data_IF_820657506147
#
_entry.id   IF_820657506147
#
_cell.length_a   1.000
_cell.length_b   1.000
_cell.length_c   1.000
_cell.angle_alpha   90.00
_cell.angle_beta   90.00
_cell.angle_gamma   90.00
#
_symmetry.space_group_name_H-M   'P 1'
#
loop_
_entity.id
_entity.type
_entity.pdbx_description
1 polymer ?
#
# COMPACT_ATOMS: atom_id res chain seq x y z
N UNK A 1 -8.32 23.92 15.19
CA UNK A 1 -9.34 22.92 13.92
C UNK A 1 -8.83 22.61 12.76
N UNK A 2 -8.45 23.48 11.77
CA UNK A 2 -8.27 23.69 10.44
C UNK A 2 -7.09 22.44 10.18
N UNK A 3 -6.47 22.00 11.66
CA UNK A 3 -5.04 20.54 10.83
C UNK A 3 -5.79 19.33 10.59
N UNK A 4 -7.24 19.05 11.61
CA UNK A 4 -7.93 17.70 11.10
C UNK A 4 -8.49 17.78 10.19
N UNK A 5 -8.83 18.98 9.08
CA UNK A 5 -9.41 18.71 8.14
C UNK A 5 -9.02 17.98 7.37
N UNK A 6 -7.80 18.32 7.52
CA UNK A 6 -6.47 18.34 6.10
C UNK A 6 -5.92 16.85 6.20
N UNK A 7 -5.73 16.12 7.39
CA UNK A 7 -5.66 14.86 7.61
C UNK A 7 -6.69 13.66 7.11
N UNK A 8 -7.94 14.53 7.05
CA UNK A 8 -9.19 13.84 6.40
C UNK A 8 -9.43 13.95 4.93
N UNK A 9 -8.69 14.99 3.65
CA UNK A 9 -9.06 14.87 2.75
C UNK A 9 -7.70 14.51 1.87
N UNK A 10 -6.03 14.30 2.60
CA UNK A 10 -5.19 13.60 2.19
C UNK A 10 -5.70 11.67 2.51
N UNK A 11 -6.27 11.30 3.54
CA UNK A 11 -6.59 9.84 3.90
C UNK A 11 -7.92 9.60 3.34
N UNK A 12 -8.48 10.59 2.60
CA UNK A 12 -9.87 9.85 1.14
C UNK A 12 -8.79 10.08 0.05
N UNK A 13 -7.62 10.62 -0.31
CA UNK A 13 -7.19 10.33 -1.44
C UNK A 13 -5.97 8.80 -0.98
N UNK A 14 -5.73 8.40 0.28
CA UNK A 14 -5.25 7.27 0.67
C UNK A 14 -6.29 6.18 0.96
N UNK A 15 -7.38 6.72 1.01
CA UNK A 15 -8.10 5.94 1.19
C UNK A 15 -8.82 5.51 -0.05
N UNK A 16 -8.91 6.01 -0.77
CA UNK A 16 -9.82 5.47 -2.18
C UNK A 16 -8.95 3.64 -2.82
N UNK A 17 -7.64 3.98 -2.55
CA UNK A 17 -6.73 2.88 -2.84
C UNK A 17 -7.21 1.69 -1.70
N UNK A 18 -7.32 2.14 -0.32
CA UNK A 18 -7.66 1.28 0.76
C UNK A 18 -8.81 0.83 1.25
N UNK A 19 -9.72 1.68 0.35
CA UNK A 19 -11.04 0.88 1.07
C UNK A 19 -11.64 0.15 -0.27
N UNK A 20 -11.33 -0.65 -1.26
CA UNK A 20 -11.67 -1.88 -1.70
C UNK A 20 -10.84 -2.93 -0.99
N UNK A 21 -9.69 -2.81 0.45
CA UNK A 21 -9.93 -3.69 1.36
C UNK A 21 -10.46 -3.85 2.21
N UNK A 22 -11.30 -3.01 2.53
CA UNK A 22 -12.22 -2.43 4.12
C UNK A 22 -13.68 -3.04 4.14
N UNK A 23 -13.80 -3.83 2.43
CA UNK A 23 -14.99 -4.13 2.46
C UNK A 23 -15.45 -5.19 2.84
N UNK A 24 -14.25 -5.92 3.24
CA UNK A 24 -14.22 -7.30 3.83
C UNK A 24 -14.26 -7.26 5.38
N UNK A 25 -15.49 -7.41 5.75
CA UNK A 25 -16.55 -8.05 7.19
C UNK A 25 -15.47 -7.73 8.30
N UNK A 26 -16.06 -6.52 8.85
CA UNK A 26 -16.63 -6.10 9.66
C UNK A 26 -18.32 -7.04 10.04
N UNK A 27 -18.67 -8.07 10.35
CA UNK A 27 -19.97 -8.31 10.24
C UNK A 27 -19.49 -8.46 12.18
N UNK A 28 -19.40 -7.89 12.69
CA UNK A 28 -20.05 -7.94 14.30
C UNK A 28 -21.24 -8.06 14.52
N UNK A 29 -21.99 -9.48 14.31
CA UNK A 29 -23.48 -9.25 14.67
C UNK A 29 -23.09 -11.27 15.18
N UNK A 30 -23.57 -11.10 16.47
CA UNK A 30 -23.29 -12.33 17.41
C UNK A 30 -24.81 -13.25 16.61
N UNK A 31 -24.03 -14.68 16.25
CA UNK A 31 -24.64 -15.88 16.40
C UNK A 31 -25.37 -16.10 14.52
N UNK A 32 -24.65 -16.38 13.94
CA UNK A 32 -25.36 -17.73 13.25
C UNK A 32 -24.40 -17.90 11.80
N UNK A 33 -23.61 -19.24 12.49
CA UNK A 33 -23.61 -20.20 11.29
C UNK A 33 -22.53 -19.63 10.31
N UNK A 34 -21.74 -18.53 9.98
CA UNK A 34 -20.78 -18.10 9.55
C UNK A 34 -19.28 -19.65 9.33
N UNK A 35 -18.78 -19.75 8.12
CA UNK A 35 -17.82 -20.77 8.39
C UNK A 35 -17.07 -20.47 9.57
N UNK A 36 -16.48 -21.41 10.33
CA UNK A 36 -15.11 -21.21 11.16
C UNK A 36 -14.02 -20.64 10.53
N UNK A 37 -12.92 -19.88 11.28
CA UNK A 37 -11.90 -19.09 10.74
C UNK A 37 -11.09 -19.96 9.50
N UNK A 38 -11.40 -21.92 10.30
CA UNK A 38 -10.90 -22.70 9.47
C UNK A 38 -10.75 -23.18 8.23
N UNK A 39 -12.67 -23.35 7.77
CA UNK A 39 -13.30 -23.30 6.97
C UNK A 39 -12.55 -22.54 5.83
N UNK A 40 -12.63 -21.15 6.44
CA UNK A 40 -12.59 -19.83 5.31
C UNK A 40 -11.19 -19.67 5.37
N UNK A 41 -10.05 -20.79 5.89
CA UNK A 41 -8.55 -20.25 5.38
C UNK A 41 -8.94 -21.39 4.20
N UNK A 42 -9.38 -22.86 4.39
CA UNK A 42 -9.13 -23.95 3.91
C UNK A 42 -9.70 -23.59 2.48
N UNK A 43 -10.81 -22.84 1.63
CA UNK A 43 -11.32 -22.35 1.24
C UNK A 43 -10.32 -21.15 0.46
N UNK A 44 -9.83 -20.70 1.15
CA UNK A 44 -8.52 -19.72 0.70
C UNK A 44 -7.50 -19.89 0.32
N UNK A 45 -6.90 -20.85 1.10
CA UNK A 45 -5.37 -21.78 0.41
C UNK A 45 -6.06 -22.71 -0.85
N UNK A 46 -7.02 -22.95 -1.18
CA UNK A 46 -7.48 -24.14 -2.19
C UNK A 46 -8.23 -23.28 -3.28
N UNK A 47 -8.05 -21.95 -3.13
CA UNK A 47 -8.65 -21.46 -4.38
C UNK A 47 -8.12 -21.29 -5.28
N UNK A 48 -8.39 -21.66 -6.23
CA UNK A 48 -7.96 -21.64 -7.87
C UNK A 48 -8.71 -20.95 -9.18
N UNK A 49 -8.16 -20.27 -9.32
CA UNK A 49 -8.91 -19.21 -10.98
C UNK A 49 -8.37 -19.80 -11.87
N UNK A 50 -9.47 -20.86 -12.49
CA UNK A 50 -9.21 -21.42 -14.03
C UNK A 50 -10.22 -20.80 -15.10
N UNK A 51 -10.01 -21.05 -16.36
CA UNK A 51 -10.71 -20.98 -17.30
C UNK A 51 -12.55 -21.40 -17.05
N UNK A 52 -12.00 -22.42 -16.31
CA UNK A 52 -13.49 -23.03 -16.38
C UNK A 52 -14.54 -22.91 -14.84
N UNK A 53 -14.25 -22.42 -14.04
CA UNK A 53 -14.79 -21.63 -12.92
C UNK A 53 -14.81 -20.40 -13.28
N UNK A 54 -14.49 -19.20 -14.39
CA UNK A 54 -14.11 -17.86 -15.06
C UNK A 54 -15.49 -17.44 -14.57
N UNK A 55 -16.42 -17.97 -14.96
CA UNK A 55 -18.16 -17.54 -14.88
C UNK A 55 -18.70 -17.08 -13.55
N UNK A 56 -17.77 -17.80 -12.45
CA UNK A 56 -18.84 -17.21 -11.35
C UNK A 56 -17.59 -15.92 -10.52
N UNK A 57 -16.51 -15.66 -11.14
CA UNK A 57 -15.82 -14.45 -10.31
C UNK A 57 -15.70 -13.17 -11.52
N UNK A 58 -16.03 -13.71 -13.04
CA UNK A 58 -15.47 -13.09 -13.97
C UNK A 58 -16.35 -11.51 -13.83
N UNK A 59 -17.38 -11.73 -13.58
CA UNK A 59 -18.30 -10.62 -13.54
C UNK A 59 -18.20 -9.55 -12.68
N UNK A 60 -17.49 -10.33 -10.92
CA UNK A 60 -17.41 -9.45 -9.87
C UNK A 60 -15.98 -8.70 -10.32
N UNK A 61 -14.68 -9.39 -10.56
CA UNK A 61 -13.72 -8.53 -11.53
C UNK A 61 -13.90 -7.61 -12.27
N UNK A 62 -14.76 -7.40 -13.30
CA UNK A 62 -15.70 -6.42 -14.21
C UNK A 62 -15.46 -5.11 -13.48
N UNK A 63 -16.46 -5.38 -12.48
CA UNK A 63 -17.29 -4.59 -11.76
C UNK A 63 -16.34 -3.82 -10.68
N UNK A 64 -15.10 -4.64 -10.23
CA UNK A 64 -13.81 -3.81 -9.26
C UNK A 64 -13.27 -3.45 -10.26
N UNK A 65 -13.21 -3.60 -11.29
CA UNK A 65 -11.99 -2.95 -12.30
C UNK A 65 -12.76 -1.40 -12.91
N UNK A 66 -13.86 -1.63 -12.97
CA UNK A 66 -15.03 -0.72 -13.61
C UNK A 66 -14.88 0.35 -12.46
N UNK A 67 -15.12 -0.08 -10.89
CA UNK A 67 -15.22 1.13 -9.85
C UNK A 67 -13.58 1.39 -9.73
N UNK A 68 -12.33 0.39 -9.86
CA UNK A 68 -10.93 1.01 -9.97
C UNK A 68 -10.85 2.21 -11.13
N UNK A 69 -11.55 2.14 -11.92
CA UNK A 69 -11.10 3.30 -12.78
C UNK A 69 -11.99 4.41 -12.68
N UNK A 70 -13.09 4.36 -12.28
CA UNK A 70 -13.77 5.43 -11.66
C UNK A 70 -13.46 6.29 -10.53
N UNK A 71 -13.20 5.39 -9.64
CA UNK A 71 -11.70 6.15 -8.61
C UNK A 71 -10.61 6.53 -9.15
N UNK A 72 -9.38 6.35 -10.07
CA UNK A 72 -8.59 6.89 -10.52
C UNK A 72 -8.94 7.94 -11.04
N UNK A 73 -10.27 8.05 -12.11
CA UNK A 73 -10.59 8.80 -12.86
C UNK A 73 -10.56 10.26 -11.93
N UNK A 74 -11.25 10.14 -10.66
CA UNK A 74 -11.72 10.63 -10.10
C UNK A 74 -10.39 11.94 -9.10
N UNK A 75 -9.91 10.64 -8.74
CA UNK A 75 -8.01 11.18 -8.43
C UNK A 75 -7.79 11.96 -9.15
N UNK A 76 -7.85 11.96 -10.76
CA UNK A 76 -7.24 12.69 -11.87
C UNK A 76 -7.42 13.51 -11.60
N UNK A 77 -9.00 14.13 -11.52
CA UNK A 77 -10.02 15.26 -11.71
C UNK A 77 -9.58 16.23 -10.69
N UNK A 78 -9.26 15.35 -9.55
CA UNK A 78 -9.30 16.44 -8.43
C UNK A 78 -7.98 16.66 -8.48
N UNK A 79 -7.26 16.66 -8.75
CA UNK A 79 -6.12 16.81 -9.17
C UNK A 79 -5.62 17.54 -9.83
N UNK A 80 -6.05 17.71 -11.36
CA UNK A 80 -6.29 18.14 -12.88
C UNK A 80 -7.14 19.81 -12.52
N UNK A 81 -8.34 19.41 -12.10
CA UNK A 81 -9.62 19.90 -12.95
C UNK A 81 -10.21 20.78 -11.80
N UNK A 82 -10.75 19.82 -10.55
CA UNK A 82 -11.39 20.87 -9.33
C UNK A 82 -11.40 19.48 -8.40
N UNK A 83 -10.73 20.19 -7.38
CA UNK A 83 -10.74 19.35 -6.03
C UNK A 83 -12.23 20.12 -4.85
N UNK A 84 -12.93 19.27 -4.79
CA UNK A 84 -14.26 19.42 -3.51
C UNK A 84 -15.22 20.75 -3.76
N UNK A 85 -14.99 20.89 -5.46
CA UNK A 85 -16.06 21.87 -6.26
C UNK A 85 -15.12 23.49 -6.20
N UNK A 86 -14.05 23.41 -5.66
CA UNK A 86 -13.17 24.63 -5.70
C UNK A 86 -12.04 24.34 -6.80
N UNK A 87 -10.76 24.71 -6.94
CA UNK A 87 -9.45 24.75 -7.82
C UNK A 87 -9.05 23.54 -7.87
N UNK A 88 -8.50 23.23 -9.00
CA UNK A 88 -7.64 22.13 -9.25
C UNK A 88 -6.67 21.65 -7.84
N UNK A 89 -6.33 20.57 -7.37
CA UNK A 89 -5.50 20.43 -5.50
C UNK A 89 -3.87 21.03 -6.43
N UNK A 90 -3.62 20.65 -7.50
CA UNK A 90 -2.33 20.85 -8.23
C UNK A 90 -2.15 22.26 -8.22
N UNK A 91 -3.14 23.21 -8.64
CA UNK A 91 -2.84 24.60 -7.87
C UNK A 91 -2.38 24.90 -6.60
N UNK A 92 -3.12 24.68 -5.89
CA UNK A 92 -3.18 24.74 -4.44
C UNK A 92 -1.81 24.31 -3.77
N UNK A 93 -0.89 23.36 -4.87
CA UNK A 93 0.09 22.59 -4.33
C UNK A 93 1.42 23.52 -4.91
N UNK A 94 0.99 23.86 -6.13
CA UNK A 94 2.33 24.95 -6.85
C UNK A 94 2.26 26.13 -6.68
N UNK A 95 0.87 26.78 -6.28
CA UNK A 95 1.61 27.87 -6.02
C UNK A 95 1.21 28.59 -4.30
N UNK A 96 1.33 27.26 -3.36
CA UNK A 96 1.69 26.93 -1.79
C UNK A 96 1.78 28.46 -1.54
N UNK A 97 1.21 29.73 -1.34
CA UNK A 97 0.66 30.57 -1.40
C UNK A 97 -0.39 30.87 -0.71
N UNK A 98 -1.32 30.12 0.12
CA UNK A 98 -2.21 30.16 1.02
C UNK A 98 -2.58 29.07 1.91
N UNK A 99 -3.60 28.85 2.29
CA UNK A 99 -4.24 28.19 3.89
C UNK A 99 -3.65 27.16 3.88
N UNK A 100 -2.86 26.49 3.22
CA UNK A 100 -2.36 25.02 2.97
C UNK A 100 -1.61 24.76 3.26
N UNK A 101 -1.17 24.94 1.93
CA UNK A 101 0.36 24.89 1.95
C UNK A 101 0.94 26.76 1.92
N UNK A 102 2.42 26.96 2.76
CA UNK A 102 2.84 28.59 3.03
C UNK A 102 3.63 28.81 1.95
N UNK A 103 4.60 27.48 1.83
CA UNK A 103 5.83 27.57 1.25
C UNK A 103 6.11 26.14 0.35
N UNK A 104 7.03 26.27 -0.45
CA UNK A 104 7.59 25.59 -1.32
C UNK A 104 8.10 24.02 -0.60
N UNK A 105 8.70 24.59 1.06
CA UNK A 105 9.11 23.80 1.66
C UNK A 105 8.33 22.65 2.71
N UNK A 106 6.81 24.06 2.90
CA UNK A 106 5.88 22.91 3.22
C UNK A 106 4.92 21.45 2.23
N UNK A 107 5.69 22.01 1.05
CA UNK A 107 5.09 21.01 0.31
C UNK A 107 5.87 19.73 0.30
N UNK A 108 6.97 20.36 0.00
CA UNK A 108 8.46 19.19 0.10
C UNK A 108 8.60 18.12 1.23
N UNK A 109 8.37 18.92 2.50
CA UNK A 109 7.64 18.34 3.91
C UNK A 109 6.42 17.69 3.87
N UNK A 110 5.44 18.05 3.07
CA UNK A 110 4.51 17.02 3.33
C UNK A 110 4.54 15.57 2.23
N UNK A 111 5.63 16.06 1.19
CA UNK A 111 5.98 14.80 0.37
C UNK A 111 6.63 13.80 1.08
N UNK A 112 7.86 14.38 1.88
CA UNK A 112 8.74 13.38 2.88
C UNK A 112 7.94 13.01 4.06
N UNK A 113 6.77 13.27 3.97
CA UNK A 113 6.56 13.01 5.49
C UNK A 113 5.41 11.68 5.35
N UNK A 114 4.91 11.77 3.95
CA UNK A 114 3.96 10.83 2.83
C UNK A 114 5.15 9.74 2.82
N UNK A 115 6.03 9.72 2.45
CA UNK A 115 7.12 8.60 2.44
C UNK A 115 7.46 7.85 3.18
N UNK A 116 7.50 8.58 4.51
CA UNK A 116 8.05 8.29 5.75
C UNK A 116 6.75 7.40 6.23
N UNK A 117 5.49 7.75 6.11
CA UNK A 117 4.40 6.78 6.24
C UNK A 117 4.17 5.77 5.96
N UNK A 118 4.21 5.58 4.12
CA UNK A 118 4.25 4.38 3.57
C UNK A 118 5.33 3.55 3.85
N UNK A 119 6.50 4.04 4.11
CA UNK A 119 7.66 3.14 4.65
C UNK A 119 7.38 2.31 6.01
N UNK A 120 6.71 3.12 6.98
CA UNK A 120 6.36 2.49 8.26
C UNK A 120 4.91 1.68 8.30
N UNK A 121 4.41 2.44 7.34
CA UNK A 121 2.90 1.66 7.12
C UNK A 121 3.48 -0.08 6.06
N UNK A 122 4.54 0.03 5.35
CA UNK A 122 4.99 -1.04 4.58
C UNK A 122 5.60 -2.48 5.94
N UNK A 123 6.53 -1.75 6.84
CA UNK A 123 7.00 -2.52 7.72
C UNK A 123 6.62 -2.96 8.87
N UNK A 124 5.55 -1.87 9.65
CA UNK A 124 4.96 -2.39 10.57
C UNK A 124 3.82 -3.53 10.10
N UNK A 125 3.00 -2.44 9.51
CA UNK A 125 1.43 -3.11 9.14
C UNK A 125 1.14 -4.17 7.93
N UNK A 126 1.91 -3.89 7.37
CA UNK A 126 2.01 -4.90 6.03
C UNK A 126 2.60 -6.04 5.73
N UNK A 127 4.02 -6.16 6.65
CA UNK A 127 4.94 -7.44 6.99
C UNK A 127 5.45 -7.46 8.26
N UNK A 128 5.40 -6.38 9.40
CA UNK A 128 5.80 -6.90 10.64
C UNK A 128 4.29 -7.57 11.48
N UNK A 129 3.23 -7.20 11.41
CA UNK A 129 2.07 -7.17 11.84
C UNK A 129 1.49 -8.84 11.83
N UNK A 130 1.53 -8.82 10.65
CA UNK A 130 1.26 -10.71 10.34
C UNK A 130 2.49 -11.77 10.87
N UNK A 131 3.58 -11.24 10.25
CA UNK A 131 4.81 -11.55 11.19
C UNK A 131 4.89 -12.34 12.48
N UNK A 132 4.38 -10.96 13.28
CA UNK A 132 4.17 -10.45 14.74
C UNK A 132 3.17 -11.24 15.12
N UNK A 133 2.03 -11.35 14.81
CA UNK A 133 0.83 -12.45 14.94
C UNK A 133 1.07 -14.13 15.04
N UNK A 134 2.02 -13.82 13.45
CA UNK A 134 2.78 -15.35 13.34
C UNK A 134 3.36 -15.85 14.88
N UNK A 135 4.45 -15.66 15.00
CA UNK A 135 5.26 -15.76 15.82
C UNK A 135 4.88 -15.63 17.50
N UNK A 136 3.64 -15.02 17.43
CA UNK A 136 2.95 -15.15 18.72
C UNK A 136 2.32 -16.30 19.16
N UNK A 137 2.22 -16.82 18.13
CA UNK A 137 0.97 -18.39 18.15
C UNK A 137 -0.35 -18.10 17.86
N UNK A 138 -0.71 -16.71 17.18
CA UNK A 138 -2.02 -16.00 16.77
C UNK A 138 -1.81 -16.12 15.13
N UNK A 139 -2.05 -18.12 14.65
CA UNK A 139 -1.77 -18.14 13.39
C UNK A 139 -3.03 -17.68 12.49
N UNK A 140 -4.32 -17.88 12.93
CA UNK A 140 -5.51 -17.28 12.12
C UNK A 140 -5.30 -15.80 12.00
N UNK A 141 -5.51 -15.42 12.83
CA UNK A 141 -5.18 -13.34 12.89
C UNK A 141 -3.64 -12.85 12.04
N UNK A 142 -3.10 -13.48 12.09
CA UNK A 142 -1.94 -13.62 10.88
C UNK A 142 -2.23 -13.64 9.71
N UNK A 143 -2.88 -14.97 9.21
CA UNK A 143 -3.14 -15.12 8.03
C UNK A 143 -4.27 -14.21 7.16
N UNK A 144 -5.29 -13.70 8.22
CA UNK A 144 -6.49 -12.43 8.20
C UNK A 144 -5.26 -11.07 7.84
N UNK A 145 -4.37 -10.93 8.93
CA UNK A 145 -3.59 -9.64 8.65
C UNK A 145 -2.83 -9.62 7.40
N UNK A 146 -2.82 -10.36 6.24
CA UNK A 146 -1.96 -10.42 4.94
C UNK A 146 -2.61 -9.77 3.89
N UNK A 147 -2.37 -8.11 3.74
CA UNK A 147 -3.38 -7.45 2.81
C UNK A 147 -3.34 -8.66 1.23
N UNK A 148 -4.20 -8.30 0.14
CA UNK A 148 -4.02 -8.75 -1.20
C UNK A 148 -3.95 -10.65 -0.93
N UNK A 149 -4.87 -10.85 0.49
CA UNK A 149 -5.03 -12.86 0.52
C UNK A 149 -5.50 -13.21 -0.49
N UNK A 150 -6.65 -12.97 -1.19
CA UNK A 150 -7.43 -13.77 -2.33
C UNK A 150 -6.93 -13.56 -3.51
N UNK A 151 -5.67 -12.48 -4.14
CA UNK A 151 -5.16 -11.97 -5.00
C UNK A 151 -3.62 -12.64 -5.19
N UNK A 152 -2.80 -13.39 -3.91
CA UNK A 152 -1.67 -13.59 -3.69
C UNK A 152 -0.94 -12.51 -4.64
N UNK A 153 -1.09 -11.32 -4.13
CA UNK A 153 0.04 -10.22 -4.96
C UNK A 153 0.62 -9.24 -3.96
N UNK A 154 0.70 -9.67 -2.41
CA UNK A 154 0.87 -8.98 -1.36
C UNK A 154 2.22 -8.48 -1.73
N UNK A 155 3.28 -9.23 -2.28
CA UNK A 155 4.80 -9.17 -2.56
C UNK A 155 4.80 -8.12 -3.51
N UNK A 156 3.89 -7.64 -4.28
CA UNK A 156 4.27 -6.97 -5.44
C UNK A 156 3.49 -5.32 -5.12
N UNK A 157 2.33 -5.79 -4.31
CA UNK A 157 1.83 -4.41 -3.85
C UNK A 157 2.87 -3.79 -2.23
N UNK A 158 3.35 -4.44 -2.05
CA UNK A 158 4.61 -3.78 -0.75
C UNK A 158 5.60 -3.21 -1.82
N UNK A 159 6.08 -3.97 -2.81
CA UNK A 159 7.04 -3.61 -3.79
C UNK A 159 7.06 -2.08 -4.57
N UNK A 160 5.60 -2.15 -4.67
CA UNK A 160 5.02 -0.94 -5.73
C UNK A 160 4.86 0.10 -4.67
N UNK A 161 4.77 -0.21 -3.07
CA UNK A 161 4.64 1.52 -2.24
C UNK A 161 5.87 1.86 -2.29
N UNK A 162 7.07 0.75 -1.87
CA UNK A 162 8.48 1.18 -2.44
C UNK A 162 9.14 2.11 -3.20
N UNK A 163 8.57 1.29 -4.31
CA UNK A 163 8.52 2.13 -6.07
C UNK A 163 7.60 3.09 -5.92
N UNK A 164 6.83 3.89 -4.94
CA UNK A 164 6.14 5.19 -5.09
C UNK A 164 7.04 5.85 -4.73
N UNK A 165 7.70 5.77 -3.56
CA UNK A 165 8.60 6.27 -2.46
C UNK A 165 9.69 6.67 -3.74
N UNK A 166 10.28 5.62 -4.29
CA UNK A 166 11.02 6.02 -5.43
C UNK A 166 10.60 7.20 -6.52
N UNK A 167 9.57 6.96 -6.92
CA UNK A 167 9.01 7.66 -8.01
C UNK A 167 8.89 9.30 -7.59
N UNK A 168 8.25 9.44 -6.26
CA UNK A 168 8.43 10.54 -5.66
C UNK A 168 9.87 11.49 -5.42
N UNK A 169 10.43 10.40 -5.06
CA UNK A 169 11.70 11.41 -4.72
C UNK A 169 13.01 11.59 -6.09
N UNK A 170 12.99 10.78 -7.16
CA UNK A 170 13.38 11.11 -8.37
C UNK A 170 12.57 11.74 -9.06
N UNK A 171 11.23 12.36 -8.91
CA UNK A 171 10.52 12.87 -9.44
C UNK A 171 10.19 11.92 -10.94
N UNK A 172 10.23 10.92 -11.15
CA UNK A 172 10.07 10.34 -12.28
C UNK A 172 9.11 8.70 -12.47
N UNK A 173 8.59 8.32 -13.10
CA UNK A 173 7.96 6.74 -13.10
C UNK A 173 9.01 6.22 -13.84
N UNK A 174 10.13 6.41 -14.35
CA UNK A 174 10.89 5.49 -15.02
C UNK A 174 12.37 5.19 -14.05
N UNK A 175 12.95 4.78 -14.97
CA UNK A 175 14.29 4.68 -14.20
C UNK A 175 15.58 6.08 -14.07
N UNK A 176 14.88 6.77 -15.11
CA UNK A 176 15.42 8.66 -14.91
C UNK A 176 15.55 9.37 -13.58
N UNK A 177 16.15 9.97 -13.21
CA UNK A 177 16.05 11.37 -12.11
C UNK A 177 15.92 12.54 -13.10
N UNK A 178 14.49 13.16 -12.78
CA UNK A 178 14.48 14.46 -13.18
C UNK A 178 15.05 15.53 -12.63
N UNK A 179 15.24 16.31 -13.03
CA UNK A 179 16.36 17.41 -13.19
C UNK A 179 15.83 18.33 -11.81
N UNK A 180 14.60 18.12 -12.03
CA UNK A 180 13.29 19.13 -10.53
C UNK A 180 13.05 17.78 -9.63
N UNK A 181 13.71 16.96 -8.82
CA UNK A 181 13.86 16.16 -8.14
C UNK A 181 14.13 16.31 -6.83
N UNK A 182 13.50 15.55 -5.59
CA UNK A 182 14.52 15.51 -4.13
C UNK A 182 15.84 15.15 -4.47
N UNK A 183 15.87 13.99 -5.15
CA UNK A 183 17.42 13.25 -5.70
C UNK A 183 18.11 14.70 -5.64
N UNK A 184 17.91 15.29 -6.89
CA UNK A 184 19.03 16.20 -6.99
C UNK A 184 19.08 17.67 -6.16
N UNK A 185 18.00 17.94 -5.37
CA UNK A 185 17.83 19.01 -3.93
C UNK A 185 18.98 18.32 -2.81
N UNK A 186 18.76 17.12 -2.48
CA UNK A 186 19.26 16.48 -1.52
C UNK A 186 21.04 16.61 -2.32
N UNK A 187 20.90 16.16 -3.33
CA UNK A 187 22.58 15.56 -3.83
C UNK A 187 23.12 17.15 -3.39
N UNK A 188 22.52 18.13 -3.88
CA UNK A 188 23.80 19.51 -3.53
C UNK A 188 23.34 19.83 -2.13
N UNK A 189 22.69 19.52 -1.01
CA UNK A 189 23.23 19.77 0.09
C UNK A 189 23.58 18.82 0.96
N UNK A 190 23.59 17.69 0.80
CA UNK A 190 24.34 16.36 1.25
C UNK A 190 24.24 14.93 0.55
N UNK A 191 25.37 15.06 -0.69
CA UNK A 191 25.82 14.15 -1.18
C UNK A 191 25.57 12.46 -0.60
N UNK A 192 26.20 12.43 0.75
CA UNK A 192 26.44 11.43 1.57
C UNK A 192 24.83 10.72 1.92
N UNK A 193 23.67 11.38 2.54
CA UNK A 193 22.54 11.18 2.77
C UNK A 193 21.84 10.60 1.52
N UNK A 194 22.38 11.19 0.26
CA UNK A 194 21.17 11.12 -0.97
C UNK A 194 21.68 9.80 -1.70
N UNK A 195 22.97 9.31 -1.43
CA UNK A 195 23.43 8.15 -1.81
C UNK A 195 22.82 6.85 -0.53
N UNK A 196 22.81 7.20 0.59
CA UNK A 196 22.43 6.15 1.19
C UNK A 196 20.42 6.46 1.17
N UNK A 197 19.82 7.56 0.41
CA UNK A 197 18.29 7.29 0.38
C UNK A 197 18.12 6.37 -0.94
N UNK A 198 19.22 6.73 -1.88
CA UNK A 198 18.94 6.29 -2.87
C UNK A 198 18.89 4.70 -3.24
N UNK A 199 20.43 4.42 -2.07
CA UNK A 199 20.37 2.59 -1.98
C UNK A 199 19.55 2.53 -1.00
N UNK A 200 19.06 2.67 -0.18
CA UNK A 200 18.10 2.06 0.60
C UNK A 200 16.84 1.70 -0.05
N UNK A 201 16.16 2.95 -0.49
CA UNK A 201 14.99 2.67 -1.61
C UNK A 201 15.25 1.38 -2.43
N UNK A 202 16.38 1.08 -3.04
CA UNK A 202 16.52 0.25 -3.85
C UNK A 202 16.79 -1.48 -2.98
N UNK A 203 17.58 -1.36 -2.13
CA UNK A 203 17.95 -2.44 -1.06
C UNK A 203 16.46 -2.84 -0.46
N UNK A 204 15.37 -2.16 -0.24
CA UNK A 204 14.21 -2.44 0.52
C UNK A 204 13.68 -3.42 -0.52
N UNK A 205 13.49 -2.48 -1.93
CA UNK A 205 12.54 -2.98 -2.75
C UNK A 205 13.12 -4.50 -2.82
N UNK A 206 14.18 -4.49 -3.31
CA UNK A 206 15.00 -5.80 -3.39
C UNK A 206 14.56 -6.96 -2.22
N UNK A 207 14.69 -6.71 -1.02
CA UNK A 207 14.32 -7.56 0.06
C UNK A 207 12.82 -7.84 -0.08
N UNK A 208 11.76 -7.17 -0.45
CA UNK A 208 10.44 -7.29 -0.40
C UNK A 208 10.17 -8.43 -1.34
N UNK A 209 10.96 -8.15 -3.01
CA UNK A 209 11.01 -9.11 -4.12
C UNK A 209 11.64 -10.29 -3.67
N UNK A 210 12.66 -10.39 -2.58
CA UNK A 210 13.51 -11.95 -2.56
C UNK A 210 12.02 -12.72 -1.22
N UNK A 211 11.18 -11.96 -0.67
CA UNK A 211 10.10 -13.06 -0.02
C UNK A 211 9.27 -13.77 -0.93
N UNK A 212 9.16 -15.10 -0.65
CA UNK A 212 8.58 -15.89 -1.17
C UNK A 212 7.37 -15.41 -1.79
N UNK A 213 6.75 -15.84 -2.95
CA UNK A 213 5.15 -16.17 -3.07
C UNK A 213 4.52 -17.26 -3.24
N UNK A 214 3.18 -16.99 -2.46
CA UNK A 214 2.48 -15.86 -2.25
C UNK A 214 2.98 -15.46 -0.81
N UNK A 215 3.24 -14.63 -0.16
CA UNK A 215 3.34 -13.53 1.18
C UNK A 215 3.10 -14.79 2.26
N UNK A 216 1.53 -14.93 2.41
CA UNK A 216 1.15 -15.35 2.63
C UNK A 216 1.57 -17.08 3.37
N UNK A 217 2.14 -17.82 2.51
CA UNK A 217 2.18 -19.11 2.56
C UNK A 217 3.96 -19.09 2.95
N UNK A 218 4.19 -18.10 2.84
CA UNK A 218 5.82 -17.71 3.87
C UNK A 218 5.79 -17.93 5.54
N UNK A 219 4.49 -17.21 6.14
CA UNK A 219 3.70 -17.60 7.45
C UNK A 219 3.35 -18.89 7.64
N UNK A 220 2.64 -19.68 6.62
CA UNK A 220 2.20 -21.09 6.85
C UNK A 220 3.64 -22.52 7.09
N UNK A 221 4.02 -21.93 6.29
CA UNK A 221 5.83 -23.06 6.20
C UNK A 221 6.71 -22.77 6.95
N UNK A 222 6.44 -21.85 7.65
CA UNK A 222 8.05 -21.69 8.36
C UNK A 222 7.78 -22.28 9.79
N UNK A 223 6.56 -22.99 10.25
CA UNK A 223 6.48 -23.48 11.01
C UNK A 223 7.15 -25.04 10.63
N UNK A 224 6.79 -25.71 9.44
CA UNK A 224 7.53 -27.26 9.27
C UNK A 224 8.70 -26.92 8.95
N UNK A 225 9.38 -26.73 8.81
CA UNK A 225 11.35 -25.91 8.63
C UNK A 225 11.69 -26.05 9.89
N UNK A 226 10.98 -25.63 11.42
CA UNK A 226 11.48 -25.93 12.60
C UNK A 226 11.29 -27.04 13.11
N UNK A 227 10.21 -27.92 12.83
CA UNK A 227 10.10 -29.01 13.17
C UNK A 227 10.97 -30.42 12.49
N UNK A 228 11.45 -30.06 10.63
CA UNK A 228 12.61 -30.68 11.01
C UNK A 228 13.67 -30.62 11.02
N UNK A 229 14.14 -29.56 11.95
CA UNK A 229 15.92 -29.45 12.58
C UNK A 229 15.83 -29.92 14.24
N UNK A 230 14.59 -30.59 14.72
CA UNK A 230 14.69 -30.88 16.22
C UNK A 230 14.13 -32.37 16.16
N UNK A 231 14.10 -33.23 14.90
CA UNK A 231 14.05 -34.72 14.49
C UNK A 231 15.47 -34.89 14.36
#
# INVERSE_FOLDING_TARGET
MKKKFFYSALFLMGMAFTSLTAASCSDDDGNNGGPKPDEKFDDAANLNYTPENAASWRNYSLQVAKLLQKDATTLYDSWETSFQGGEAFKKTFIEHNGGTYTSALSCIEQIIDKCVEITDEVGNSKIGDPYNKWTAGQQTEALYAVESWYSFHSRDDYSNNIRSIRNSYFNSMDSTVSQYSLYNLVQKINPALNTKIANEIESTKNAILAIPQPFRNCLLYTSDAADDLIG
#
